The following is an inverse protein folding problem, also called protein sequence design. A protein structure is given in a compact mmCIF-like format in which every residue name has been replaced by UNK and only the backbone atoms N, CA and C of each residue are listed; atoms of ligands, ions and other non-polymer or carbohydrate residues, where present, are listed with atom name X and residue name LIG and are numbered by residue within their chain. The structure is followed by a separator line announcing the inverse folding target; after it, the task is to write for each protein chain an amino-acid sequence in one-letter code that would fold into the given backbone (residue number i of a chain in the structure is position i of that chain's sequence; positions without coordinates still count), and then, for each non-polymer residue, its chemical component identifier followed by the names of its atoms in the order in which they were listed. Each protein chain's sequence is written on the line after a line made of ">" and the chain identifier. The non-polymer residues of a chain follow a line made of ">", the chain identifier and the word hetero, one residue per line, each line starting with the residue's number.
data_IF_200856023663
#
_entry.id   IF_200856023663
#
_cell.length_a   1.000
_cell.length_b   1.000
_cell.length_c   1.000
_cell.angle_alpha   90.00
_cell.angle_beta   90.00
_cell.angle_gamma   90.00
#
_symmetry.space_group_name_H-M   'P 1'
#
loop_
_entity.id
_entity.type
_entity.pdbx_description
1 polymer ?
#
# COMPACT_ATOMS: atom_id res chain seq x y z
N UNK A 1 20.66 21.05 15.51
CA UNK A 1 20.82 19.67 14.03
C UNK A 1 19.75 19.80 13.77
N UNK A 2 19.16 19.23 14.46
CA UNK A 2 17.60 18.06 13.93
C UNK A 2 16.81 19.35 14.10
N UNK A 3 16.67 20.57 13.85
CA UNK A 3 15.77 21.31 13.32
C UNK A 3 15.38 21.69 11.94
N UNK A 4 16.93 21.84 11.04
CA UNK A 4 16.55 22.03 9.49
C UNK A 4 15.84 20.76 8.94
N UNK A 5 16.65 19.44 9.33
CA UNK A 5 16.04 18.49 8.67
C UNK A 5 14.86 18.01 8.75
N UNK A 6 14.18 18.48 9.74
CA UNK A 6 12.42 18.63 10.11
C UNK A 6 11.86 20.18 8.92
N UNK A 7 12.29 21.34 9.05
CA UNK A 7 11.56 21.93 7.85
C UNK A 7 12.21 21.54 6.44
N UNK A 8 13.28 21.43 6.26
CA UNK A 8 13.45 20.13 4.55
C UNK A 8 12.54 19.04 4.28
N UNK A 9 12.13 18.30 5.19
CA UNK A 9 11.33 17.55 5.17
C UNK A 9 9.81 17.88 4.95
N UNK A 10 9.01 18.86 5.40
CA UNK A 10 7.86 19.62 5.33
C UNK A 10 8.21 20.63 4.21
N UNK A 11 9.13 21.12 3.85
CA UNK A 11 9.00 21.72 3.13
C UNK A 11 8.70 20.30 1.53
N UNK A 12 9.48 19.70 1.45
CA UNK A 12 9.67 18.43 0.72
C UNK A 12 7.92 17.91 0.60
N UNK A 13 7.40 17.84 1.58
CA UNK A 13 6.38 17.37 1.97
C UNK A 13 4.61 18.38 1.29
N UNK A 14 5.19 19.49 1.65
CA UNK A 14 4.70 20.55 0.84
C UNK A 14 4.79 20.97 -0.56
N UNK A 15 5.77 20.23 -0.60
CA UNK A 15 5.82 20.24 -2.77
C UNK A 15 5.23 19.17 -3.30
N UNK A 16 4.87 18.53 -2.67
CA UNK A 16 4.19 17.03 -2.91
C UNK A 16 5.02 15.59 -2.81
N UNK A 17 6.13 15.64 -2.26
CA UNK A 17 7.09 14.51 -2.22
C UNK A 17 7.05 14.13 -1.15
N UNK A 18 5.66 13.11 -0.86
CA UNK A 18 6.31 11.95 -0.14
C UNK A 18 7.08 11.36 0.51
N UNK A 19 8.29 11.29 1.15
CA UNK A 19 9.46 10.18 1.43
C UNK A 19 8.72 8.96 1.51
N UNK A 20 9.32 8.52 1.32
CA UNK A 20 8.75 6.95 1.92
C UNK A 20 9.07 5.97 0.38
N UNK A 21 9.06 4.63 0.99
CA UNK A 21 8.81 3.14 -0.54
C UNK A 21 8.28 3.27 -1.20
N UNK A 22 8.48 3.49 -2.32
CA UNK A 22 7.06 3.42 -2.85
C UNK A 22 6.20 1.81 -2.70
N UNK A 23 4.61 1.96 -3.10
CA UNK A 23 4.30 1.20 -3.00
C UNK A 23 4.34 -0.34 -3.95
N UNK A 24 4.32 -1.64 -3.95
CA UNK A 24 4.69 -2.80 -4.79
C UNK A 24 3.52 -2.54 -5.73
N UNK A 25 2.59 -2.38 -5.18
CA UNK A 25 0.99 -2.80 -6.11
C UNK A 25 0.45 -0.99 -6.09
N UNK A 26 0.48 -0.91 -7.95
CA UNK A 26 -0.77 0.36 -8.01
C UNK A 26 -2.25 -0.03 -7.48
N UNK A 27 -2.99 1.02 -7.83
CA UNK A 27 -4.37 0.94 -7.87
C UNK A 27 -5.28 -0.11 -7.84
N UNK A 28 -5.00 -0.14 -9.58
CA UNK A 28 -5.72 -1.10 -10.37
C UNK A 28 -4.49 -2.37 -9.78
N UNK A 29 -3.43 -2.68 -9.30
CA UNK A 29 -3.69 -4.06 -8.80
C UNK A 29 -4.53 -4.22 -7.24
N UNK A 30 -4.49 -3.35 -6.57
CA UNK A 30 -5.43 -3.73 -5.76
C UNK A 30 -7.16 -3.70 -6.17
N UNK A 31 -7.27 -3.28 -6.68
CA UNK A 31 -8.82 -4.09 -7.22
C UNK A 31 -8.92 -5.26 -7.63
N UNK A 32 -7.71 -5.79 -8.57
CA UNK A 32 -7.68 -7.16 -8.88
C UNK A 32 -6.91 -7.83 -8.06
N UNK A 33 -6.54 -7.75 -7.34
CA UNK A 33 -6.54 -8.25 -5.96
C UNK A 33 -7.59 -8.72 -5.05
N UNK A 34 -8.49 -7.81 -4.78
CA UNK A 34 -9.78 -7.76 -4.44
C UNK A 34 -10.66 -8.80 -4.86
N UNK A 35 -10.91 -8.25 -6.21
CA UNK A 35 -11.46 -9.11 -7.42
C UNK A 35 -10.85 -11.06 -6.92
N UNK A 36 -9.67 -10.96 -7.08
CA UNK A 36 -9.00 -12.56 -7.14
C UNK A 36 -9.55 -13.39 -5.66
N UNK A 37 -9.60 -12.41 -4.56
CA UNK A 37 -10.08 -12.65 -3.75
C UNK A 37 -11.40 -12.72 -3.58
N UNK A 38 -12.14 -12.11 -3.99
CA UNK A 38 -13.41 -12.36 -3.78
C UNK A 38 -13.87 -13.77 -4.79
N UNK A 39 -13.20 -13.65 -5.75
CA UNK A 39 -13.19 -15.44 -6.15
C UNK A 39 -12.91 -16.35 -5.90
N UNK A 40 -12.20 -16.05 -4.74
CA UNK A 40 -11.63 -17.34 -3.77
C UNK A 40 -10.73 -18.15 -4.20
N UNK A 41 -9.96 -17.33 -5.25
CA UNK A 41 -7.94 -17.14 -5.39
C UNK A 41 -7.46 -17.62 -4.29
N UNK A 42 -6.64 -18.40 -3.92
CA UNK A 42 -5.73 -18.58 -2.74
C UNK A 42 -4.48 -17.27 -2.77
N UNK A 43 -4.45 -16.89 -1.52
CA UNK A 43 -3.81 -15.52 -1.32
C UNK A 43 -2.34 -15.92 -1.91
N UNK A 44 -2.28 -17.28 -1.81
CA UNK A 44 -0.89 -18.01 -1.95
C UNK A 44 -0.39 -17.62 -3.35
N UNK A 45 -1.20 -18.10 -4.34
CA UNK A 45 -1.03 -17.71 -5.86
C UNK A 45 -1.17 -16.70 -6.25
N UNK A 46 -1.96 -15.70 -5.34
CA UNK A 46 -1.56 -14.18 -5.61
C UNK A 46 -0.67 -13.41 -5.51
N UNK A 47 -0.34 -13.78 -3.96
CA UNK A 47 1.54 -13.31 -3.89
C UNK A 47 2.38 -13.69 -4.66
N UNK A 48 2.60 -14.97 -4.88
CA UNK A 48 3.55 -15.86 -5.94
C UNK A 48 3.25 -14.53 -7.45
N UNK A 49 2.24 -14.47 -8.13
CA UNK A 49 2.12 -13.62 -9.02
C UNK A 49 2.57 -12.10 -8.89
N UNK A 50 2.18 -11.33 -8.03
CA UNK A 50 3.11 -10.65 -7.81
C UNK A 50 4.75 -10.43 -6.96
N UNK A 51 5.16 -11.60 -6.96
CA UNK A 51 6.35 -11.88 -5.81
C UNK A 51 6.20 -11.05 -4.76
N UNK A 52 5.65 -11.11 -4.25
CA UNK A 52 4.92 -10.17 -2.10
C UNK A 52 5.24 -11.32 -1.46
N UNK A 53 5.41 -11.62 -0.25
CA UNK A 53 4.96 -12.20 0.60
C UNK A 53 3.19 -12.07 0.67
N UNK A 54 3.11 -13.10 1.21
CA UNK A 54 1.40 -13.33 1.65
C UNK A 54 1.08 -12.06 2.91
N UNK A 55 2.09 -11.92 3.46
CA UNK A 55 1.62 -10.59 4.56
C UNK A 55 1.71 -9.58 3.87
N UNK A 56 2.52 -9.26 2.93
CA UNK A 56 2.00 -7.88 1.93
C UNK A 56 0.61 -7.88 1.61
N UNK A 57 -0.14 -9.13 1.20
CA UNK A 57 -1.00 -9.26 0.85
C UNK A 57 -1.83 -8.70 1.77
N UNK A 58 -1.91 -9.66 2.79
CA UNK A 58 -2.82 -8.83 4.00
C UNK A 58 -2.86 -7.76 4.65
N UNK A 59 -1.87 -7.01 4.69
CA UNK A 59 -1.73 -5.51 4.97
C UNK A 59 -2.39 -4.58 3.72
N UNK A 60 -2.82 -5.22 2.39
CA UNK A 60 -2.90 -4.73 1.55
C UNK A 60 -4.70 -5.14 1.49
N UNK A 61 -5.29 -5.68 2.18
CA UNK A 61 -6.78 -6.13 2.51
C UNK A 61 -6.68 -5.41 3.21
N UNK A 62 -6.44 -5.54 4.45
CA UNK A 62 -6.71 -4.76 5.90
C UNK A 62 -6.36 -3.10 5.47
N UNK A 63 -5.97 -2.51 4.81
CA UNK A 63 -5.62 -1.23 4.12
C UNK A 63 -6.87 -1.23 3.28
N UNK A 64 -7.49 -1.75 2.61
CA UNK A 64 -8.98 -1.38 1.90
C UNK A 64 -9.61 -1.87 2.82
N UNK A 65 -10.33 -3.15 3.53
CA UNK A 65 -10.91 -2.28 4.54
C UNK A 65 -11.58 -1.71 5.51
N UNK A 66 -9.95 -1.06 6.27
CA UNK A 66 -10.32 -0.01 6.55
C UNK A 66 -10.82 1.73 5.69
N UNK A 67 -10.64 1.67 4.71
CA UNK A 67 -11.15 2.56 3.74
C UNK A 67 -12.98 2.29 3.48
N UNK A 68 -13.39 1.24 3.65
CA UNK A 68 -14.74 0.75 3.51
C UNK A 68 -15.63 1.33 5.07
N UNK A 69 -14.82 0.90 6.49
CA UNK A 69 -15.57 1.68 7.09
C UNK A 69 -14.99 3.39 7.68
N UNK A 70 -15.40 4.44 7.00
CA UNK A 70 -15.90 5.61 7.62
C UNK A 70 -15.52 5.37 9.12
N UNK A 71 -14.79 6.39 9.82
CA UNK A 71 -14.88 6.56 11.27
C UNK A 71 -15.73 7.58 11.64
#
# INVERSE_FOLDING_TARGET
>A
ILERSAAGREAARARGRFGGRPEKLTSQDLELLKTLVDNGTPIKTIAERWNVSRTTIYRYLSKIMEKETPK
#
